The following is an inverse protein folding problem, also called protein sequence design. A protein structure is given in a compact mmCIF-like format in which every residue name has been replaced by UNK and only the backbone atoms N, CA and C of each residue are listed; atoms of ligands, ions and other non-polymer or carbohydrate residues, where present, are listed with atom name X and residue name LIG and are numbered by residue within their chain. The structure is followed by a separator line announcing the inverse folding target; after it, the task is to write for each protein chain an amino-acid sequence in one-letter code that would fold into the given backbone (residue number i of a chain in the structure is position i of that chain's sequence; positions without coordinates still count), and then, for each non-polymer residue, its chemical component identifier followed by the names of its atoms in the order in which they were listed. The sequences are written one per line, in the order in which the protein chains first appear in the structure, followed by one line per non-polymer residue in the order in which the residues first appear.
data_IF_503787508847
#
_entry.id   IF_503787508847
#
_cell.length_a   1.000
_cell.length_b   1.000
_cell.length_c   1.000
_cell.angle_alpha   90.00
_cell.angle_beta   90.00
_cell.angle_gamma   90.00
#
_symmetry.space_group_name_H-M   'P 1'
#
loop_
_entity.id
_entity.type
_entity.pdbx_description
1 polymer ?
#
# COMPACT_ATOMS: atom_id res chain seq x y z
N UNK A 1 -44.60 29.34 54.83
CA UNK A 1 -45.50 29.77 54.09
C UNK A 1 -45.69 29.07 52.99
N UNK A 2 -46.84 27.93 52.81
CA UNK A 2 -48.09 27.67 53.12
C UNK A 2 -48.15 28.23 51.36
N UNK A 3 -49.20 27.35 50.85
CA UNK A 3 -50.36 26.53 50.62
C UNK A 3 -50.33 25.48 49.17
N UNK A 4 -50.32 24.53 49.31
CA UNK A 4 -51.89 23.79 49.41
C UNK A 4 -52.47 23.74 48.33
N UNK A 5 -52.95 22.64 47.72
CA UNK A 5 -54.32 22.11 47.32
C UNK A 5 -54.56 21.99 45.49
N UNK A 6 -55.18 21.16 45.05
CA UNK A 6 -55.80 20.17 45.50
C UNK A 6 -56.23 19.05 43.94
N UNK A 7 -56.50 18.22 44.57
CA UNK A 7 -56.72 16.84 43.71
C UNK A 7 -58.09 16.86 43.25
N UNK A 8 -58.18 16.68 41.71
CA UNK A 8 -59.71 15.71 41.82
C UNK A 8 -59.50 14.36 40.37
N UNK A 9 -60.47 13.86 41.24
CA UNK A 9 -60.41 12.38 40.45
C UNK A 9 -61.98 12.44 39.73
N UNK A 10 -61.84 11.29 38.83
CA UNK A 10 -63.65 10.83 38.38
C UNK A 10 -62.83 10.41 36.85
N UNK A 11 -63.25 9.47 35.72
CA UNK A 11 -64.27 7.96 36.44
C UNK A 11 -64.27 7.16 35.36
N UNK A 12 -64.34 6.50 35.82
CA UNK A 12 -64.32 4.47 35.09
C UNK A 12 -65.83 4.61 34.04
N UNK A 13 -65.39 4.12 32.91
CA UNK A 13 -66.11 3.04 32.38
C UNK A 13 -65.47 2.08 31.60
N UNK A 14 -65.92 1.15 31.83
CA UNK A 14 -65.83 -0.57 31.33
C UNK A 14 -67.14 -0.39 29.87
N UNK A 15 -67.12 -1.10 28.76
CA UNK A 15 -68.11 -1.86 28.09
C UNK A 15 -67.25 -2.73 27.69
N UNK A 16 -67.53 -4.30 27.21
CA UNK A 16 -67.45 -5.26 27.18
C UNK A 16 -68.70 -5.91 26.18
N UNK A 17 -67.68 -6.69 24.74
CA UNK A 17 -68.89 -7.50 24.34
C UNK A 17 -68.52 -7.29 22.51
N UNK A 18 -68.25 -8.48 21.78
CA UNK A 18 -68.88 -10.06 21.84
C UNK A 18 -68.28 -10.33 20.74
N UNK A 19 -67.53 -11.50 20.57
CA UNK A 19 -67.74 -12.04 19.82
C UNK A 19 -68.07 -12.27 18.22
N UNK A 20 -67.47 -12.30 17.60
CA UNK A 20 -67.69 -13.26 16.00
C UNK A 20 -66.61 -14.08 15.30
N UNK A 21 -66.07 -15.16 15.44
CA UNK A 21 -65.58 -15.93 14.11
C UNK A 21 -66.39 -16.03 12.66
N UNK A 22 -65.14 -15.34 12.22
CA UNK A 22 -65.50 -15.97 10.45
C UNK A 22 -64.01 -16.16 9.53
N UNK A 23 -63.83 -17.77 9.52
CA UNK A 23 -63.20 -18.38 8.54
C UNK A 23 -63.21 -17.90 6.81
N UNK A 24 -61.81 -18.50 6.52
CA UNK A 24 -62.17 -18.38 4.86
C UNK A 24 -61.74 -17.64 4.24
N UNK A 25 -60.55 -17.08 3.47
CA UNK A 25 -60.12 -16.84 2.10
C UNK A 25 -58.56 -16.55 1.96
N UNK A 26 -58.07 -17.04 1.37
CA UNK A 26 -56.88 -17.16 0.48
C UNK A 26 -56.79 -15.91 -0.40
N UNK A 27 -55.56 -15.49 -0.43
CA UNK A 27 -54.59 -15.37 -1.93
C UNK A 27 -54.00 -13.94 -1.46
N UNK A 28 -52.88 -14.00 -2.01
CA UNK A 28 -51.75 -12.44 -2.58
C UNK A 28 -51.64 -11.59 -1.97
N UNK A 29 -49.98 -11.39 -1.77
CA UNK A 29 -49.88 -10.28 -1.98
C UNK A 29 -49.24 -9.58 -1.25
N UNK A 30 -47.64 -9.07 -1.05
CA UNK A 30 -47.16 -8.09 -0.62
C UNK A 30 -46.45 -7.22 0.50
N UNK A 31 -45.65 -7.43 0.32
CA UNK A 31 -44.31 -7.11 0.93
C UNK A 31 -44.69 -5.67 2.12
N UNK A 32 -43.70 -6.60 3.33
CA UNK A 32 -43.39 -5.39 3.97
C UNK A 32 -41.88 -5.06 4.14
N UNK A 33 -41.48 -3.82 3.77
CA UNK A 33 -40.14 -4.12 3.73
C UNK A 33 -39.33 -4.58 4.68
N UNK A 34 -38.49 -5.59 4.47
CA UNK A 34 -37.34 -5.90 5.13
C UNK A 34 -35.76 -5.46 4.72
N UNK A 35 -35.45 -4.25 4.80
CA UNK A 35 -34.34 -3.45 4.64
C UNK A 35 -33.08 -4.45 4.88
N UNK A 36 -33.07 -5.39 4.21
CA UNK A 36 -31.77 -6.33 4.79
C UNK A 36 -30.39 -5.66 4.48
N UNK A 37 -29.42 -4.90 5.10
CA UNK A 37 -28.47 -4.38 5.16
C UNK A 37 -27.92 -6.04 3.98
N UNK A 38 -27.48 -5.75 2.57
CA UNK A 38 -27.15 -6.72 2.36
C UNK A 38 -25.62 -6.23 2.10
N UNK A 39 -25.12 -7.13 2.68
CA UNK A 39 -23.35 -7.43 2.68
C UNK A 39 -23.46 -7.83 1.54
N UNK A 40 -22.37 -7.02 0.68
CA UNK A 40 -22.26 -7.50 -0.25
C UNK A 40 -21.07 -8.21 -0.45
N UNK A 41 -21.41 -10.29 -0.07
CA UNK A 41 -20.83 -11.08 0.02
C UNK A 41 -20.84 -10.94 -1.00
N UNK A 42 -19.92 -11.12 -2.35
CA UNK A 42 -19.88 -11.02 -4.05
C UNK A 42 -19.53 -12.77 -3.77
N UNK A 43 -20.33 -13.36 -4.64
CA UNK A 43 -20.30 -14.97 -4.84
C UNK A 43 -18.18 -15.23 -4.78
N UNK A 44 -17.95 -15.73 -3.23
CA UNK A 44 -16.76 -16.30 -3.81
C UNK A 44 -16.86 -17.76 -3.47
N UNK A 45 -17.49 -18.18 -4.33
CA UNK A 45 -17.62 -19.88 -3.99
C UNK A 45 -17.07 -20.33 -5.12
N UNK A 46 -15.26 -20.64 -5.11
CA UNK A 46 -14.33 -21.51 -6.11
C UNK A 46 -12.94 -20.18 -6.37
N UNK A 47 -13.15 -19.04 -5.70
CA UNK A 47 -12.23 -18.13 -5.95
C UNK A 47 -10.92 -18.27 -4.73
N UNK A 48 -9.62 -18.68 -4.75
CA UNK A 48 -8.69 -18.50 -3.59
C UNK A 48 -8.23 -17.23 -3.09
N UNK A 49 -8.56 -17.08 -1.65
CA UNK A 49 -8.23 -15.79 -1.14
C UNK A 49 -7.20 -15.77 -0.67
N UNK A 50 -6.44 -14.50 -0.79
CA UNK A 50 -4.78 -13.97 -1.01
C UNK A 50 -5.08 -12.95 -0.35
N UNK A 51 -3.93 -13.22 0.77
CA UNK A 51 -3.93 -12.13 1.82
C UNK A 51 -2.97 -11.14 1.46
N UNK A 52 -2.39 -10.39 1.62
CA UNK A 52 -1.21 -9.93 1.17
C UNK A 52 -0.47 -8.60 2.74
N UNK A 53 0.19 -8.46 2.49
CA UNK A 53 0.43 -6.97 3.69
C UNK A 53 0.32 -5.84 2.54
N UNK A 54 1.38 -5.34 1.83
CA UNK A 54 1.58 -4.11 0.85
C UNK A 54 0.73 -4.04 -0.37
N UNK A 55 -0.11 -3.17 -0.68
CA UNK A 55 -0.92 -3.20 -1.89
C UNK A 55 0.19 -3.15 -3.48
N UNK A 56 1.48 -3.19 -3.22
CA UNK A 56 1.91 -2.98 -4.24
C UNK A 56 2.25 -4.94 -4.65
N UNK A 57 2.18 -5.70 -3.42
CA UNK A 57 1.71 -6.95 -4.07
C UNK A 57 0.40 -7.52 -4.21
N UNK A 58 -0.52 -6.91 -3.70
CA UNK A 58 -2.06 -7.13 -3.81
C UNK A 58 -2.68 -6.65 -5.39
N UNK A 59 -2.27 -5.39 -6.09
CA UNK A 59 -2.85 -4.99 -7.11
C UNK A 59 -2.63 -6.01 -8.13
N UNK A 60 -1.32 -6.32 -8.11
CA UNK A 60 -0.35 -7.29 -9.56
C UNK A 60 -0.87 -8.57 -8.85
N UNK A 61 -0.65 -9.24 -7.89
CA UNK A 61 -1.38 -10.59 -7.60
C UNK A 61 -3.02 -10.73 -8.33
N UNK A 62 -3.96 -9.01 -8.04
CA UNK A 62 -5.28 -9.25 -8.31
C UNK A 62 -5.61 -9.31 -9.95
N UNK A 63 -4.55 -8.42 -10.52
CA UNK A 63 -4.52 -8.74 -11.92
C UNK A 63 -4.39 -10.07 -12.29
N UNK A 64 -3.12 -10.62 -12.17
CA UNK A 64 -2.26 -11.97 -12.49
C UNK A 64 -4.02 -12.69 -12.26
N UNK A 65 -4.47 -12.76 -11.08
CA UNK A 65 -5.10 -13.66 -10.75
C UNK A 65 -6.86 -13.76 -10.95
N UNK A 66 -7.11 -12.49 -11.99
CA UNK A 66 -8.08 -11.86 -12.32
C UNK A 66 -9.33 -12.47 -11.31
N UNK A 67 -10.28 -13.20 -11.85
CA UNK A 67 -11.64 -13.29 -11.47
C UNK A 67 -11.59 -15.17 -10.48
N UNK A 68 -10.22 -15.50 -10.48
CA UNK A 68 -9.89 -17.07 -9.58
C UNK A 68 -9.61 -16.53 -8.75
N UNK A 69 -9.09 -15.48 -8.21
CA UNK A 69 -9.12 -15.06 -6.82
C UNK A 69 -9.61 -14.18 -5.89
N UNK A 70 -9.93 -13.98 -4.55
CA UNK A 70 -10.33 -12.64 -3.94
C UNK A 70 -9.09 -12.17 -3.18
N UNK A 71 -8.45 -10.84 -3.47
CA UNK A 71 -6.98 -10.21 -3.10
C UNK A 71 -7.39 -9.16 -1.84
N UNK A 72 -6.75 -9.50 -0.88
CA UNK A 72 -6.85 -8.60 0.11
C UNK A 72 -5.72 -7.82 1.08
N UNK A 73 -5.29 -6.85 0.99
CA UNK A 73 -4.17 -6.07 1.50
C UNK A 73 -4.24 -6.07 3.32
N UNK A 74 -3.28 -6.20 4.01
CA UNK A 74 -3.34 -5.37 5.42
C UNK A 74 -3.47 -4.30 5.23
N UNK A 75 -2.34 -3.55 4.77
CA UNK A 75 -2.22 -2.16 4.63
C UNK A 75 -2.48 -1.55 4.18
N UNK A 76 -3.19 -0.05 3.78
CA UNK A 76 -3.67 0.67 3.33
C UNK A 76 -3.14 1.79 2.25
N UNK A 77 -3.39 2.63 1.51
CA UNK A 77 -2.92 3.94 1.52
C UNK A 77 -1.66 5.13 2.54
N UNK A 78 -1.03 4.68 2.24
CA UNK A 78 -0.34 6.02 3.37
C UNK A 78 0.04 4.82 4.90
N UNK A 79 -0.18 4.15 4.80
CA UNK A 79 0.34 3.03 5.96
C UNK A 79 1.90 2.32 5.74
N UNK A 80 2.76 3.04 6.35
CA UNK A 80 4.24 2.55 6.49
C UNK A 80 4.17 0.90 7.00
N UNK A 81 5.12 0.19 6.44
CA UNK A 81 5.09 -1.71 6.73
C UNK A 81 6.11 -1.75 7.83
N UNK A 82 7.14 -1.05 7.88
CA UNK A 82 8.13 -0.82 8.75
C UNK A 82 7.79 -0.85 10.40
N UNK A 83 6.66 0.27 10.58
CA UNK A 83 6.16 0.27 11.66
C UNK A 83 4.65 -0.46 11.80
N UNK A 84 4.62 -1.08 10.95
CA UNK A 84 2.76 -1.93 11.21
C UNK A 84 2.88 -2.96 12.51
N UNK A 85 1.64 -2.75 12.54
CA UNK A 85 2.02 -4.49 13.89
C UNK A 85 0.63 -4.32 13.83
N UNK A 86 0.38 -5.87 13.48
CA UNK A 86 -1.04 -6.45 13.15
C UNK A 86 -2.02 -6.61 14.50
N UNK A 87 -3.04 -6.21 13.90
CA UNK A 87 -4.38 -6.22 14.73
C UNK A 87 -4.90 -7.42 15.12
N UNK A 88 -5.97 -7.30 16.20
CA UNK A 88 -6.92 -9.04 16.00
C UNK A 88 -7.58 -8.83 14.59
N UNK A 89 -7.64 -8.02 13.97
CA UNK A 89 -8.84 -8.02 12.63
C UNK A 89 -7.41 -8.50 11.64
N UNK A 90 -6.62 -7.95 11.67
CA UNK A 90 -5.44 -8.54 10.56
C UNK A 90 -5.19 -9.93 10.82
N UNK A 91 -5.03 -10.29 12.23
CA UNK A 91 -5.00 -12.05 12.32
C UNK A 91 -5.96 -12.77 12.00
N UNK A 92 -7.04 -12.47 12.02
CA UNK A 92 -8.89 -13.20 11.08
C UNK A 92 -8.74 -12.97 9.90
N UNK A 93 -7.82 -11.72 9.30
CA UNK A 93 -8.13 -11.76 8.20
C UNK A 93 -6.87 -12.85 7.47
N UNK A 94 -5.91 -12.80 7.86
CA UNK A 94 -4.64 -13.78 7.78
C UNK A 94 -5.08 -15.14 7.86
N UNK A 95 -5.75 -15.39 9.37
CA UNK A 95 -6.21 -16.51 9.38
C UNK A 95 -7.36 -17.41 7.95
N UNK A 96 -8.12 -16.35 7.61
CA UNK A 96 -9.25 -16.18 6.78
C UNK A 96 -8.47 -16.89 5.09
N UNK A 97 -7.42 -16.66 4.94
CA UNK A 97 -6.45 -16.82 3.50
C UNK A 97 -5.89 -18.02 3.16
N UNK A 98 -6.45 -18.45 2.01
CA UNK A 98 -5.64 -19.73 1.43
C UNK A 98 -4.22 -19.63 1.31
N UNK A 99 -3.66 -18.35 1.13
CA UNK A 99 -2.70 -18.37 0.61
C UNK A 99 -1.96 -17.01 1.34
N UNK A 100 -0.98 -16.51 1.94
CA UNK A 100 -0.28 -15.33 2.36
C UNK A 100 0.90 -14.72 1.78
N UNK A 101 0.83 -14.10 1.30
CA UNK A 101 1.87 -13.08 0.37
C UNK A 101 2.62 -11.45 1.33
N UNK A 102 3.81 -11.98 1.79
CA UNK A 102 4.31 -10.71 2.08
C UNK A 102 5.91 -10.12 1.71
N UNK A 103 6.31 -9.21 1.46
CA UNK A 103 7.48 -8.62 0.65
C UNK A 103 8.83 -9.82 1.21
N UNK A 104 9.26 -9.63 2.25
CA UNK A 104 9.92 -10.10 3.37
C UNK A 104 11.30 -9.26 3.31
N UNK A 105 12.47 -9.59 3.15
CA UNK A 105 13.95 -8.89 3.50
C UNK A 105 13.58 -7.50 4.51
N UNK A 106 12.95 -8.19 5.47
CA UNK A 106 12.88 -7.30 6.50
C UNK A 106 11.81 -6.08 6.84
N UNK A 107 10.93 -5.85 5.44
CA UNK A 107 10.13 -4.64 5.33
C UNK A 107 8.69 -4.56 6.81
N UNK A 108 8.53 -6.18 6.90
CA UNK A 108 7.41 -6.31 7.65
C UNK A 108 7.88 -6.96 8.93
N UNK A 109 9.10 -6.70 9.46
CA UNK A 109 10.02 -6.94 10.81
C UNK A 109 9.01 -7.65 12.06
N UNK A 110 8.07 -6.80 12.40
CA UNK A 110 7.10 -6.56 13.48
C UNK A 110 6.16 -8.02 13.01
N UNK A 111 5.61 -8.09 11.79
CA UNK A 111 5.13 -9.22 12.04
C UNK A 111 5.27 -10.37 11.37
N UNK A 112 6.73 -11.13 12.00
CA UNK A 112 7.97 -11.81 11.29
C UNK A 112 6.99 -13.25 11.91
N UNK A 113 6.69 -12.93 13.47
CA UNK A 113 6.24 -13.91 14.59
C UNK A 113 4.95 -14.65 14.13
N UNK A 114 3.92 -13.36 13.89
CA UNK A 114 2.52 -13.79 13.28
C UNK A 114 2.54 -14.63 11.79
N UNK A 115 3.52 -14.07 10.67
CA UNK A 115 3.91 -15.38 9.87
C UNK A 115 4.60 -16.91 9.74
N UNK A 116 4.77 -16.55 11.19
CA UNK A 116 5.97 -17.91 11.63
C UNK A 116 4.26 -18.71 12.39
N UNK A 117 3.53 -18.12 12.92
CA UNK A 117 2.89 -19.47 13.76
C UNK A 117 1.88 -19.30 12.53
N UNK A 118 1.11 -19.03 11.63
CA UNK A 118 0.12 -19.17 10.40
C UNK A 118 1.10 -19.90 9.40
N UNK A 119 2.00 -19.82 9.12
CA UNK A 119 2.73 -20.82 7.85
C UNK A 119 2.81 -22.16 8.55
N UNK A 120 2.27 -22.32 9.78
CA UNK A 120 2.18 -24.01 10.25
C UNK A 120 1.05 -24.76 9.91
N UNK A 121 0.23 -24.20 9.22
CA UNK A 121 -1.48 -24.56 8.99
C UNK A 121 -1.43 -24.15 7.65
N UNK A 122 -0.85 -22.62 6.82
CA UNK A 122 -1.15 -22.85 5.67
C UNK A 122 0.42 -21.93 4.84
N UNK A 123 0.00 -21.75 3.77
CA UNK A 123 1.46 -21.52 2.68
C UNK A 123 1.35 -19.73 3.09
N UNK A 124 2.30 -19.85 3.75
CA UNK A 124 2.90 -18.18 3.82
C UNK A 124 4.22 -17.74 3.02
N UNK A 125 4.45 -17.11 2.25
CA UNK A 125 5.55 -17.02 1.31
C UNK A 125 6.06 -15.15 1.53
N UNK A 126 7.05 -14.83 1.72
CA UNK A 126 7.93 -14.08 1.91
C UNK A 126 8.58 -14.25 0.00
N UNK A 127 7.35 -12.88 -0.63
CA UNK A 127 8.47 -13.08 -2.38
C UNK A 127 9.49 -12.60 -2.79
N UNK A 128 10.31 -11.41 -2.33
CA UNK A 128 10.96 -10.79 -1.78
C UNK A 128 12.15 -11.61 -1.71
N UNK A 129 12.35 -12.72 -1.01
CA UNK A 129 13.83 -13.66 -0.41
C UNK A 129 13.19 -14.45 -1.65
N UNK A 130 12.65 -14.85 -3.17
CA UNK A 130 13.38 -15.05 -4.31
C UNK A 130 14.21 -14.12 -5.35
N UNK A 131 14.66 -13.03 -4.87
CA UNK A 131 15.27 -12.52 -5.33
C UNK A 131 16.75 -13.16 -5.26
N UNK A 132 17.77 -13.32 -5.65
CA UNK A 132 19.27 -13.72 -5.43
C UNK A 132 20.12 -12.69 -4.69
N UNK A 133 20.67 -13.03 -3.51
CA UNK A 133 21.17 -11.92 -2.43
C UNK A 133 22.22 -10.95 -3.44
N UNK A 134 22.66 -11.41 -4.32
CA UNK A 134 23.30 -11.12 -5.10
C UNK A 134 23.01 -9.98 -6.21
N UNK A 135 21.64 -10.01 -6.22
CA UNK A 135 21.42 -8.89 -6.95
C UNK A 135 20.67 -7.59 -6.06
N UNK A 136 20.07 -8.31 -4.52
CA UNK A 136 19.80 -7.04 -3.37
C UNK A 136 20.90 -6.17 -3.26
N UNK A 137 20.39 -5.10 -3.08
CA UNK A 137 21.02 -3.60 -2.26
C UNK A 137 21.04 -3.86 -1.00
N UNK A 138 22.29 -3.47 -0.59
CA UNK A 138 22.82 -3.31 1.04
C UNK A 138 23.56 -1.56 1.49
N UNK A 139 22.78 -1.77 2.49
CA UNK A 139 23.64 -0.30 3.09
C UNK A 139 25.27 -0.40 3.35
N UNK A 140 25.62 0.36 4.22
CA UNK A 140 27.02 0.69 4.72
C UNK A 140 26.93 -0.31 5.97
N UNK A 141 25.74 -0.42 6.94
CA UNK A 141 25.90 -1.27 7.98
C UNK A 141 25.45 -2.93 7.50
N UNK A 142 25.14 -3.66 6.31
CA UNK A 142 25.05 -4.30 5.42
C UNK A 142 23.60 -4.95 5.82
N UNK A 143 22.98 -3.70 6.25
CA UNK A 143 21.30 -4.58 5.93
C UNK A 143 20.66 -4.59 4.41
N UNK A 144 20.00 -5.24 4.76
CA UNK A 144 18.99 -5.44 3.07
C UNK A 144 18.31 -4.34 2.81
N UNK A 145 18.21 -4.15 1.90
CA UNK A 145 17.36 -3.17 1.28
C UNK A 145 16.17 -3.83 0.72
N UNK A 146 14.97 -3.59 1.04
CA UNK A 146 13.29 -4.14 0.96
C UNK A 146 12.93 -3.74 0.04
N UNK A 147 13.10 -2.70 -0.57
CA UNK A 147 12.06 -2.01 -1.48
C UNK A 147 12.27 -2.25 -3.08
N UNK A 148 12.43 -3.68 -2.97
CA UNK A 148 12.41 -4.17 -4.61
C UNK A 148 11.45 -4.16 -5.69
N UNK A 149 10.35 -3.46 -4.88
CA UNK A 149 9.46 -3.00 -6.29
C UNK A 149 10.01 -1.96 -7.28
N UNK A 150 11.09 -0.99 -6.60
CA UNK A 150 11.53 -0.19 -7.44
C UNK A 150 12.42 -0.82 -8.59
N UNK A 151 12.89 -1.46 -8.70
CA UNK A 151 13.88 -2.32 -9.74
C UNK A 151 12.44 -3.53 -10.38
N UNK A 152 12.18 -2.87 -11.42
CA UNK A 152 11.19 -4.02 -12.25
C UNK A 152 11.21 -5.18 -12.48
N UNK A 153 12.67 -5.33 -13.24
CA UNK A 153 13.36 -7.09 -12.87
C UNK A 153 13.27 -7.67 -11.64
N UNK A 154 13.63 -7.03 -10.51
CA UNK A 154 13.74 -7.97 -8.87
C UNK A 154 12.15 -8.00 -8.86
N UNK A 155 11.14 -7.19 -9.20
CA UNK A 155 9.90 -7.51 -9.26
C UNK A 155 9.11 -8.44 -9.47
N UNK A 156 9.53 -8.56 -10.76
CA UNK A 156 9.09 -9.41 -11.33
C UNK A 156 9.51 -10.59 -11.18
N UNK A 157 10.33 -10.98 -10.70
CA UNK A 157 11.30 -12.13 -9.76
C UNK A 157 10.85 -12.53 -9.05
N UNK A 158 9.91 -11.67 -7.74
CA UNK A 158 9.49 -11.71 -6.85
C UNK A 158 7.78 -12.10 -6.53
N UNK A 159 7.34 -11.32 -7.79
CA UNK A 159 5.99 -11.40 -8.01
C UNK A 159 5.53 -13.24 -8.82
N UNK A 160 7.00 -13.28 -9.54
CA UNK A 160 6.51 -14.68 -10.38
C UNK A 160 6.67 -15.95 -8.58
N UNK A 161 7.42 -15.50 -7.58
CA UNK A 161 7.09 -16.55 -6.39
C UNK A 161 5.90 -16.17 -5.95
N UNK A 162 5.37 -15.28 -6.25
CA UNK A 162 3.79 -15.39 -5.80
C UNK A 162 2.65 -16.13 -6.23
N UNK A 163 2.98 -15.77 -7.57
CA UNK A 163 2.31 -16.60 -8.68
C UNK A 163 2.46 -18.18 -8.43
N UNK A 164 3.68 -18.51 -8.27
CA UNK A 164 4.01 -19.93 -7.85
C UNK A 164 3.51 -20.53 -6.79
N UNK A 165 3.37 -19.51 -6.14
CA UNK A 165 2.21 -20.03 -4.68
C UNK A 165 0.58 -20.09 -5.03
N UNK A 166 0.38 -19.56 -5.83
CA UNK A 166 -1.38 -19.37 -6.34
C UNK A 166 -1.54 -20.85 -7.21
N UNK A 167 -0.22 -21.32 -8.30
CA UNK A 167 -0.64 -22.08 -8.96
C UNK A 167 -0.30 -23.79 -8.31
N UNK A 168 0.09 -23.60 -6.99
CA UNK A 168 0.39 -24.85 -6.04
C UNK A 168 -1.11 -24.46 -5.36
N UNK A 169 -1.67 -23.77 -4.78
CA UNK A 169 -2.76 -23.67 -3.95
C UNK A 169 -4.37 -23.93 -5.36
N UNK A 170 -3.92 -23.31 -6.40
CA UNK A 170 -5.12 -23.63 -7.40
C UNK A 170 -4.73 -24.35 -9.22
N UNK A 171 -4.08 -25.96 -8.08
CA UNK A 171 -3.16 -26.03 -10.01
C UNK A 171 -4.31 -25.98 -11.37
N UNK A 172 -5.48 -26.15 -10.70
CA UNK A 172 -6.61 -26.31 -11.81
C UNK A 172 -6.65 -24.72 -12.76
N UNK A 173 -6.28 -23.25 -12.48
CA UNK A 173 -5.43 -21.96 -12.48
C UNK A 173 -4.80 -22.14 -13.06
N UNK A 174 -3.62 -23.21 -13.31
CA UNK A 174 -2.03 -22.47 -13.33
C UNK A 174 -1.59 -21.83 -14.59
N UNK A 175 -2.53 -22.72 -15.48
CA UNK A 175 -2.29 -22.08 -16.87
C UNK A 175 -2.83 -20.13 -16.85
N UNK A 176 -3.81 -20.57 -16.60
CA UNK A 176 -4.63 -18.97 -16.37
C UNK A 176 -3.75 -18.12 -15.72
N UNK A 177 -3.41 -18.49 -14.48
CA UNK A 177 -2.32 -16.94 -14.21
C UNK A 177 -0.83 -17.18 -14.35
N UNK A 178 -0.30 -18.16 -15.19
CA UNK A 178 0.93 -18.13 -16.22
C UNK A 178 0.54 -17.14 -17.47
N UNK A 179 -0.30 -17.35 -18.12
CA UNK A 179 -0.80 -16.21 -19.09
C UNK A 179 -0.81 -14.69 -19.16
N UNK A 180 -1.74 -14.86 -17.81
CA UNK A 180 -1.75 -13.18 -17.28
C UNK A 180 -0.70 -12.88 -16.73
N UNK A 181 0.10 -13.13 -16.02
CA UNK A 181 1.24 -13.10 -15.33
C UNK A 181 2.17 -12.46 -16.62
N UNK A 182 2.38 -13.47 -17.87
CA UNK A 182 3.40 -13.00 -19.01
C UNK A 182 2.48 -11.36 -19.57
N UNK A 183 0.96 -11.83 -19.81
CA UNK A 183 0.83 -10.43 -20.18
C UNK A 183 0.77 -8.58 -19.20
N UNK A 184 0.69 -9.60 -17.76
CA UNK A 184 1.12 -8.20 -17.09
C UNK A 184 2.62 -8.06 -17.52
N UNK A 185 3.38 -8.92 -17.34
CA UNK A 185 5.26 -8.87 -16.85
C UNK A 185 5.57 -7.80 -18.87
N UNK A 186 4.62 -8.02 -19.60
CA UNK A 186 5.04 -7.05 -21.07
C UNK A 186 4.11 -5.46 -20.77
N UNK A 187 3.29 -5.40 -19.63
CA UNK A 187 3.29 -4.01 -19.21
C UNK A 187 4.10 -3.57 -18.30
N UNK A 188 4.83 -4.10 -17.64
CA UNK A 188 5.86 -3.64 -16.99
C UNK A 188 7.06 -3.09 -17.77
N UNK A 189 7.64 -4.56 -18.63
CA UNK A 189 8.90 -4.09 -19.68
C UNK A 189 8.72 -2.98 -20.47
N UNK A 190 7.21 -1.82 -20.86
CA UNK A 190 6.85 -0.91 -21.04
C UNK A 190 7.20 0.12 -20.18
N UNK A 191 6.36 -0.31 -19.03
CA UNK A 191 6.68 0.84 -17.86
C UNK A 191 8.16 1.23 -17.66
N UNK A 192 8.92 0.02 -17.57
CA UNK A 192 10.73 0.64 -17.79
C UNK A 192 11.22 1.06 -18.26
N UNK A 193 10.99 0.91 -19.95
CA UNK A 193 11.28 1.55 -20.44
C UNK A 193 10.98 2.83 -21.06
N UNK A 194 9.58 2.86 -20.68
CA UNK A 194 8.79 4.32 -20.83
C UNK A 194 9.84 5.20 -19.27
N UNK A 195 9.66 4.97 -18.52
CA UNK A 195 10.46 5.27 -17.00
C UNK A 195 11.95 6.11 -17.46
N UNK A 196 12.52 4.83 -17.74
CA UNK A 196 13.88 5.26 -18.42
C UNK A 196 14.10 6.12 -19.34
N UNK A 197 13.45 6.05 -20.32
CA UNK A 197 13.54 7.16 -21.65
C UNK A 197 13.12 8.84 -21.00
N UNK A 198 12.06 8.42 -19.88
CA UNK A 198 11.78 10.28 -19.74
C UNK A 198 12.92 10.21 -18.77
N UNK A 199 13.53 9.99 -17.49
CA UNK A 199 14.22 10.34 -16.86
C UNK A 199 15.79 10.60 -17.60
N UNK A 200 16.12 9.77 -18.13
CA UNK A 200 17.78 9.72 -18.99
C UNK A 200 17.69 11.58 -19.67
N UNK A 201 16.14 12.00 -19.78
CA UNK A 201 16.04 13.31 -19.95
C UNK A 201 16.63 14.18 -19.48
N UNK A 202 16.63 14.39 -17.96
CA UNK A 202 16.83 15.22 -17.18
C UNK A 202 18.63 15.15 -17.32
N UNK A 203 19.05 16.21 -17.33
CA UNK A 203 20.76 16.37 -17.32
C UNK A 203 21.63 15.86 -16.40
N UNK A 204 22.21 15.10 -16.61
CA UNK A 204 23.09 13.83 -15.55
C UNK A 204 23.55 14.57 -14.08
N UNK A 205 23.88 15.86 -13.92
CA UNK A 205 24.27 16.89 -12.95
C UNK A 205 23.07 16.98 -12.19
N UNK A 206 21.74 16.84 -12.65
CA UNK A 206 20.45 17.38 -11.84
C UNK A 206 19.95 15.70 -11.74
N UNK A 207 20.28 14.92 -11.68
CA UNK A 207 20.22 13.52 -11.55
C UNK A 207 19.75 13.13 -9.56
N UNK A 208 19.86 14.03 -9.09
CA UNK A 208 19.77 13.78 -7.99
C UNK A 208 18.42 14.01 -7.07
N UNK A 209 17.94 12.95 -6.35
CA UNK A 209 17.01 12.45 -6.02
C UNK A 209 17.15 12.48 -4.28
N UNK A 210 16.55 13.27 -3.59
CA UNK A 210 16.64 13.27 -1.89
C UNK A 210 15.18 13.71 -1.20
N UNK A 211 15.02 12.35 -0.93
CA UNK A 211 13.90 12.21 -0.19
C UNK A 211 13.77 11.33 1.85
N UNK A 212 12.33 11.37 1.90
CA UNK A 212 12.18 11.44 3.55
C UNK A 212 12.70 10.42 4.04
N UNK A 213 12.65 8.95 3.14
CA UNK A 213 13.54 7.94 3.83
C UNK A 213 14.24 6.93 2.51
N UNK A 214 15.04 6.09 2.90
CA UNK A 214 16.10 5.61 1.97
C UNK A 214 15.16 4.44 1.21
N UNK A 215 13.82 4.60 0.17
CA UNK A 215 13.06 3.40 -0.28
C UNK A 215 13.75 3.40 -1.77
N UNK A 216 14.36 4.59 -2.43
CA UNK A 216 14.52 4.61 -4.00
C UNK A 216 15.57 4.20 -4.78
N UNK A 217 16.53 3.32 -3.91
CA UNK A 217 17.83 2.84 -4.08
C UNK A 217 17.91 2.22 -5.25
N UNK A 218 16.75 1.12 -5.47
CA UNK A 218 16.66 0.40 -6.81
C UNK A 218 15.86 1.40 -7.67
N UNK A 219 15.32 1.86 -7.21
CA UNK A 219 14.71 3.11 -8.47
C UNK A 219 15.76 4.07 -9.36
N UNK A 220 16.97 4.48 -8.66
CA UNK A 220 17.93 5.14 -8.56
C UNK A 220 19.09 4.73 -9.66
N UNK A 221 18.94 2.73 -8.68
CA UNK A 221 20.13 2.23 -9.94
C UNK A 221 18.91 1.26 -11.52
N UNK A 222 18.07 1.03 -11.24
CA UNK A 222 17.44 1.19 -12.82
C UNK A 222 17.12 2.08 -13.87
N UNK A 223 17.20 3.53 -13.11
CA UNK A 223 17.04 4.63 -13.99
C UNK A 223 18.45 5.50 -14.16
N UNK A 224 19.34 5.30 -13.13
CA UNK A 224 20.34 6.26 -13.36
C UNK A 224 20.59 7.52 -12.51
N UNK A 225 19.89 7.52 -11.08
CA UNK A 225 19.24 8.46 -10.36
C UNK A 225 19.90 8.32 -8.89
N UNK A 226 20.78 8.96 -8.67
CA UNK A 226 21.39 9.37 -7.94
C UNK A 226 20.58 9.93 -6.49
N UNK A 227 20.58 8.42 -5.37
CA UNK A 227 19.56 8.72 -4.61
C UNK A 227 20.01 9.35 -3.47
N UNK A 228 19.12 9.45 -2.48
CA UNK A 228 19.80 10.34 -0.92
C UNK A 228 18.21 10.42 -0.12
N UNK A 229 18.11 8.97 0.81
CA UNK A 229 17.38 9.19 1.74
C UNK A 229 17.38 9.90 2.95
N UNK A 230 16.81 11.14 3.79
CA UNK A 230 16.91 11.64 4.91
C UNK A 230 17.54 10.50 5.77
N UNK A 231 16.14 9.70 6.10
CA UNK A 231 16.04 8.39 6.90
C UNK A 231 16.78 7.16 6.39
N UNK A 232 17.37 6.08 7.03
CA UNK A 232 17.60 4.72 6.66
C UNK A 232 16.66 4.59 5.77
N UNK A 233 17.05 3.00 5.60
CA UNK A 233 16.17 1.67 4.77
C UNK A 233 15.00 1.41 5.99
N UNK A 234 15.28 1.36 7.03
CA UNK A 234 14.04 1.45 8.29
C UNK A 234 13.10 2.84 8.24
N UNK A 235 12.32 2.80 8.53
CA UNK A 235 11.81 4.24 8.92
C UNK A 235 11.74 4.22 11.04
N UNK A 236 12.35 2.92 11.20
CA UNK A 236 12.31 2.88 12.57
C UNK A 236 13.29 3.70 13.24
N UNK A 237 14.16 3.90 12.61
CA UNK A 237 15.74 4.72 12.94
C UNK A 237 14.72 6.65 12.91
N UNK A 238 15.45 7.07 14.51
CA UNK A 238 14.81 7.97 14.23
C UNK A 238 15.84 8.93 13.04
N UNK A 239 15.64 10.61 12.77
CA UNK A 239 16.26 11.19 12.05
C UNK A 239 16.87 11.98 12.98
N UNK A 240 18.50 12.23 12.80
CA UNK A 240 19.25 13.05 13.66
C UNK A 240 19.14 14.47 13.05
N UNK A 241 19.64 15.60 13.67
CA UNK A 241 20.25 16.83 13.50
C UNK A 241 21.48 16.85 12.53
N UNK A 242 22.38 15.30 12.28
CA UNK A 242 23.17 15.52 11.69
C UNK A 242 22.92 15.09 10.79
N UNK A 243 22.06 14.27 9.97
CA UNK A 243 21.24 13.93 8.78
C UNK A 243 20.58 15.04 8.30
N UNK A 244 20.04 15.88 9.10
CA UNK A 244 19.75 16.89 8.40
C UNK A 244 20.70 18.28 7.78
N UNK A 245 21.43 18.11 8.80
CA UNK A 245 22.83 19.03 8.17
C UNK A 245 23.65 18.05 7.04
N UNK A 246 24.01 17.49 7.11
CA UNK A 246 24.57 16.92 5.93
C UNK A 246 23.82 16.61 4.41
N UNK A 247 22.53 16.58 4.93
CA UNK A 247 21.19 16.41 3.79
C UNK A 247 21.50 18.17 3.36
N UNK A 248 21.47 18.87 4.08
CA UNK A 248 21.79 20.71 3.93
C UNK A 248 23.00 20.76 3.12
N UNK A 249 23.98 20.44 3.13
CA UNK A 249 24.99 20.46 2.67
C UNK A 249 25.57 19.75 1.46
N UNK A 250 24.81 18.67 1.12
CA UNK A 250 24.63 17.97 -0.30
C UNK A 250 23.54 19.19 -1.62
N UNK A 251 22.32 19.21 -0.49
CA UNK A 251 21.60 20.41 -1.61
C UNK A 251 21.84 21.29 -1.83
N UNK A 252 23.51 22.21 -0.87
CA UNK A 252 24.20 23.33 -1.23
C UNK A 252 25.48 23.17 -2.09
N UNK A 253 25.66 21.90 -2.09
CA UNK A 253 27.10 21.75 -2.85
C UNK A 253 26.43 21.13 -4.34
N UNK A 254 25.61 20.17 -4.29
CA UNK A 254 25.19 19.90 -5.71
C UNK A 254 23.80 20.97 -5.95
N UNK A 255 23.67 21.96 -5.30
CA UNK A 255 22.67 22.59 -6.41
C UNK A 255 21.37 22.16 -6.36
N UNK A 256 21.06 21.66 -5.95
CA UNK A 256 19.53 20.35 -5.74
C UNK A 256 18.36 21.30 -5.68
N UNK A 257 17.83 21.48 -6.91
CA UNK A 257 16.27 22.64 -6.89
C UNK A 257 15.32 21.94 -6.11
N UNK A 258 15.03 20.85 -5.61
CA UNK A 258 13.89 20.11 -4.97
C UNK A 258 14.26 19.14 -4.11
N UNK A 259 13.52 18.60 -2.89
CA UNK A 259 13.34 17.32 -2.69
C UNK A 259 11.91 16.91 -2.63
N UNK A 260 11.45 15.53 -1.62
CA UNK A 260 10.40 14.61 -2.30
C UNK A 260 9.58 14.57 -0.75
N UNK A 261 8.68 14.83 -0.71
CA UNK A 261 8.00 13.85 0.69
C UNK A 261 6.89 13.05 0.47
N UNK A 262 6.60 11.73 0.89
CA UNK A 262 6.54 10.27 0.82
C UNK A 262 5.05 10.19 1.42
N UNK A 263 4.07 9.66 0.69
CA UNK A 263 2.53 9.26 0.94
C UNK A 263 2.67 8.41 2.26
N UNK A 264 3.93 7.86 2.74
CA UNK A 264 3.44 7.14 4.41
C UNK A 264 4.62 7.46 5.24
N UNK A 265 4.84 8.74 4.96
CA UNK A 265 5.85 9.26 5.89
C UNK A 265 5.25 10.98 6.14
N UNK A 266 5.84 10.90 7.44
CA UNK A 266 5.78 12.43 8.09
C UNK A 266 7.03 13.75 7.30
N UNK A 267 6.41 14.18 6.48
CA UNK A 267 6.99 15.55 5.80
C UNK A 267 7.84 16.31 7.24
N UNK A 268 7.98 16.52 8.46
CA UNK A 268 8.88 17.24 9.06
C UNK A 268 10.10 17.34 9.07
N UNK A 269 10.96 16.26 8.69
CA UNK A 269 12.48 16.07 8.73
C UNK A 269 12.13 17.11 7.80
N UNK A 270 12.06 16.64 6.36
CA UNK A 270 11.99 17.36 5.13
C UNK A 270 11.79 18.40 4.83
N UNK A 271 10.68 19.31 6.03
CA UNK A 271 10.46 20.75 5.98
C UNK A 271 11.49 21.22 6.51
N UNK A 272 12.18 20.41 7.82
CA UNK A 272 13.42 21.22 8.44
C UNK A 272 15.09 21.23 7.76
N UNK A 273 14.98 19.87 6.59
CA UNK A 273 15.93 20.78 5.51
C UNK A 273 15.46 21.45 5.04
N UNK A 274 14.73 21.96 4.09
CA UNK A 274 14.17 22.90 3.47
C UNK A 274 14.47 24.23 3.85
N UNK A 275 14.42 24.66 5.21
CA UNK A 275 14.64 25.48 6.35
C UNK A 275 15.78 25.93 6.39
N UNK A 276 16.70 24.81 6.42
CA UNK A 276 18.21 24.57 6.66
C UNK A 276 19.03 25.41 5.41
N UNK A 277 18.70 24.89 4.49
CA UNK A 277 18.85 25.15 2.91
C UNK A 277 18.46 26.47 2.62
N UNK A 278 17.36 27.29 3.30
CA UNK A 278 16.95 28.70 3.30
C UNK A 278 17.90 29.31 3.74
N UNK A 279 18.38 29.18 4.95
CA UNK A 279 19.18 29.65 5.74
C UNK A 279 20.81 29.92 5.23
N UNK A 280 21.18 28.39 4.47
CA UNK A 280 22.34 28.61 3.64
C UNK A 280 22.32 29.71 1.86
N UNK A 281 21.04 30.06 2.18
CA UNK A 281 20.51 31.21 0.65
C UNK A 281 20.20 29.86 -0.19
N UNK A 282 20.32 28.89 -0.20
CA UNK A 282 19.39 27.92 -1.20
C UNK A 282 18.19 27.96 -1.37
N UNK A 283 17.17 28.27 -1.91
CA UNK A 283 15.67 28.10 -2.08
C UNK A 283 15.31 26.81 -2.84
N UNK A 284 15.30 25.84 -2.05
CA UNK A 284 14.81 24.79 -2.11
C UNK A 284 12.98 24.21 -2.57
N UNK A 285 13.02 23.72 -3.06
CA UNK A 285 11.24 23.24 -2.78
C UNK A 285 10.98 21.69 -2.60
N UNK A 286 9.71 21.73 -2.47
CA UNK A 286 8.94 20.43 -2.46
C UNK A 286 8.60 20.00 -3.94
N UNK A 287 9.38 18.96 -4.72
CA UNK A 287 9.16 19.08 -5.99
C UNK A 287 7.72 17.96 -5.90
N UNK A 288 7.47 17.39 -4.88
CA UNK A 288 5.58 16.85 -5.03
C UNK A 288 5.88 15.48 -3.84
N UNK A 289 5.10 14.67 -3.88
CA UNK A 289 4.35 13.87 -3.35
C UNK A 289 5.17 12.46 -3.96
N UNK A 290 6.03 11.51 -3.53
CA UNK A 290 6.11 10.22 -3.82
C UNK A 290 5.38 9.37 -3.01
N UNK A 291 5.25 7.76 -4.09
CA UNK A 291 4.75 6.68 -3.44
C UNK A 291 6.01 6.02 -3.13
N UNK A 292 6.34 5.52 -1.71
CA UNK A 292 7.14 4.74 -1.73
C UNK A 292 6.56 3.45 -1.10
N UNK A 293 6.35 2.94 0.40
CA UNK A 293 5.79 2.35 1.04
C UNK A 293 4.53 1.95 0.58
N UNK A 294 3.95 2.85 0.64
CA UNK A 294 2.51 2.84 0.02
C UNK A 294 1.87 3.42 -1.22
N UNK A 295 1.02 2.42 -1.57
CA UNK A 295 0.55 3.24 -2.93
C UNK A 295 -0.74 4.30 -3.22
N UNK A 296 -1.09 4.62 -4.00
CA UNK A 296 -2.35 5.70 -3.84
C UNK A 296 -3.63 4.98 -3.32
N UNK A 297 -4.28 5.75 -3.42
CA UNK A 297 -6.04 5.20 -3.21
C UNK A 297 -6.43 4.44 -4.35
N UNK A 298 -7.36 3.17 -3.57
CA UNK A 298 -7.70 2.35 -4.52
C UNK A 298 -9.00 2.72 -5.75
N UNK A 299 -8.47 2.54 -6.44
CA UNK A 299 -9.62 2.82 -7.60
C UNK A 299 -9.53 4.07 -8.69
N UNK A 300 -7.77 4.72 -8.18
CA UNK A 300 -6.94 6.18 -8.49
C UNK A 300 -6.19 5.39 -9.54
N UNK A 301 -5.54 6.39 -10.38
CA UNK A 301 -4.40 5.50 -11.43
C UNK A 301 -3.26 5.41 -10.29
N UNK A 302 -2.61 6.01 -9.47
CA UNK A 302 -1.62 5.65 -8.25
C UNK A 302 -1.96 4.15 -7.35
N UNK A 303 -3.24 4.16 -7.31
CA UNK A 303 -3.51 3.04 -6.81
C UNK A 303 -3.51 1.65 -7.52
N UNK A 304 -2.71 1.66 -8.58
CA UNK A 304 -2.44 0.84 -9.29
C UNK A 304 -0.50 0.74 -9.25
N UNK A 305 -0.11 -0.13 -9.17
CA UNK A 305 1.79 -0.32 -9.58
C UNK A 305 1.73 0.09 -10.73
N UNK A 306 1.74 -0.07 -11.69
CA UNK A 306 1.97 0.86 -13.07
C UNK A 306 1.65 2.29 -12.82
N UNK A 307 0.49 2.80 -12.11
CA UNK A 307 0.22 3.88 -12.04
C UNK A 307 1.03 4.70 -11.08
N UNK A 308 0.90 3.91 -10.30
CA UNK A 308 2.07 4.59 -9.16
C UNK A 308 3.81 4.92 -9.20
N UNK A 309 3.92 3.72 -10.13
CA UNK A 309 5.48 3.81 -10.85
C UNK A 309 6.07 4.94 -11.92
N UNK A 310 4.67 5.14 -12.46
CA UNK A 310 4.55 6.43 -13.42
C UNK A 310 4.22 7.45 -12.59
N UNK A 311 3.81 8.09 -11.69
CA UNK A 311 3.46 8.93 -11.28
C UNK A 311 4.85 9.66 -11.04
N UNK A 312 5.54 8.70 -9.91
CA UNK A 312 6.90 8.90 -9.59
C UNK A 312 7.47 9.03 -10.60
N UNK A 313 7.97 8.87 -11.74
CA UNK A 313 8.55 8.70 -12.61
C UNK A 313 7.89 10.35 -13.24
N UNK A 314 7.67 10.54 -13.03
CA UNK A 314 6.63 12.39 -13.95
C UNK A 314 6.92 12.95 -12.95
N UNK A 315 6.44 12.72 -11.42
CA UNK A 315 6.84 14.15 -10.15
C UNK A 315 7.99 14.04 -10.52
N UNK A 316 9.41 13.31 -9.93
CA UNK A 316 10.83 13.66 -10.51
C UNK A 316 11.10 14.06 -11.39
N UNK A 317 10.74 13.77 -12.96
CA UNK A 317 11.25 14.00 -14.21
C UNK A 317 10.77 15.93 -14.08
N UNK A 318 9.41 15.94 -13.76
CA UNK A 318 8.93 17.18 -13.84
C UNK A 318 10.18 18.37 -12.57
N UNK A 319 10.16 17.67 -11.60
CA UNK A 319 10.38 18.66 -10.74
C UNK A 319 12.12 18.65 -10.97
N UNK A 320 13.04 18.11 -11.87
CA UNK A 320 14.45 17.90 -11.96
C UNK A 320 14.86 18.34 -13.24
N UNK A 321 13.76 17.87 -13.95
CA UNK A 321 14.12 18.86 -15.69
C UNK A 321 14.16 20.31 -15.45
N UNK A 322 12.70 20.98 -14.31
CA UNK A 322 12.55 22.54 -14.42
C UNK A 322 13.89 23.38 -15.06
N UNK A 323 14.04 24.09 -15.65
CA UNK A 323 14.64 24.82 -15.77
C UNK A 323 15.06 26.22 -14.73
N UNK A 324 15.45 26.42 -13.82
CA UNK A 324 15.44 27.19 -12.79
C UNK A 324 15.17 28.50 -13.20
N UNK A 325 14.02 28.66 -12.81
CA UNK A 325 13.10 30.25 -13.57
C UNK A 325 12.91 31.02 -12.19
#
# INVERSE_FOLDING_TARGET
MTKTKGIRKWGMALIVTALALWLAGCATGENANNASTANAAGNNEGKLNVVTTIAQIAEPISVIGGDRVNVQSLMGPGVDPHLYQATQGDIAKLESGDVILYSGLHLEANMLRVFEEIGKTKPVAAIGEAVPKEELLVDEEGATDPHIWFDIELWKQALSAGVEELKKASPENADYFETNKTAYFEQLDALKTDAQSKLSQIPQEKRVLITAHDAFGYFGRMNGVDVVGLQGLSTEDEVGLSDIDNTVDLLVDYQVPAVFVESSINPASINAVIEGAKKRGLDVKVGGELFSDAMGDTGTPEGTYIGMYRHNADTIYNALSAEGK
#
